data_IF_022381864479
#
_entry.id   IF_022381864479
#
_cell.length_a   1.000
_cell.length_b   1.000
_cell.length_c   1.000
_cell.angle_alpha   90.00
_cell.angle_beta   90.00
_cell.angle_gamma   90.00
#
_symmetry.space_group_name_H-M   'P 1'
#
loop_
_entity.id
_entity.type
_entity.pdbx_description
1 polymer ?
#
# COMPACT_ATOMS: atom_id res chain seq x y z
N UNK A 1 1.28 -12.37 -14.79
CA UNK A 1 1.91 -13.67 -15.67
C UNK A 1 1.64 -13.87 -17.21
N UNK A 2 1.36 -14.53 -17.73
CA UNK A 2 1.55 -14.20 -19.16
C UNK A 2 0.29 -13.75 -19.82
N UNK A 3 -0.83 -13.36 -19.12
CA UNK A 3 -2.14 -12.58 -18.71
C UNK A 3 -1.88 -11.44 -19.31
N UNK A 4 -0.38 -11.09 -19.39
CA UNK A 4 -0.37 -10.04 -19.45
C UNK A 4 0.10 -9.37 -21.28
N UNK A 5 0.24 -10.40 -22.00
CA UNK A 5 0.70 -10.58 -23.19
C UNK A 5 -0.30 -10.90 -24.06
N UNK A 6 -1.60 -11.03 -23.97
CA UNK A 6 -2.83 -11.14 -24.95
C UNK A 6 -2.67 -9.87 -26.10
N UNK A 7 -3.59 -9.82 -26.65
CA UNK A 7 -3.93 -8.61 -28.04
C UNK A 7 -4.82 -7.86 -27.40
N UNK A 8 -4.55 -6.63 -27.50
CA UNK A 8 -4.61 -5.42 -27.17
C UNK A 8 -4.22 -5.15 -26.04
N UNK A 9 -3.21 -5.90 -25.21
CA UNK A 9 -3.30 -5.02 -23.87
C UNK A 9 -1.41 -4.66 -24.10
N UNK A 10 -0.75 -4.88 -24.87
CA UNK A 10 0.30 -4.10 -25.38
C UNK A 10 -0.09 -2.80 -25.86
N UNK A 11 -1.12 -2.68 -26.93
CA UNK A 11 -1.32 -1.58 -27.32
C UNK A 11 -2.27 0.02 -26.49
N UNK A 12 -2.51 -1.40 -25.42
CA UNK A 12 -3.31 -0.14 -24.69
C UNK A 12 -2.26 0.36 -23.41
N UNK A 13 -1.18 -0.32 -22.81
CA UNK A 13 -0.09 0.11 -22.61
C UNK A 13 0.56 1.18 -23.20
N UNK A 14 0.96 1.27 -24.37
CA UNK A 14 1.63 2.20 -25.31
C UNK A 14 0.52 3.34 -25.78
N UNK A 15 -0.61 3.19 -25.26
CA UNK A 15 -1.47 4.13 -25.55
C UNK A 15 -1.70 4.81 -24.41
N UNK A 16 -1.55 4.46 -23.33
CA UNK A 16 -1.88 5.50 -22.36
C UNK A 16 -0.28 5.91 -21.76
N UNK A 17 0.98 5.34 -22.34
CA UNK A 17 1.78 5.93 -22.26
C UNK A 17 2.32 7.11 -22.90
N UNK A 18 1.25 7.25 -23.93
CA UNK A 18 1.74 8.13 -25.00
C UNK A 18 0.39 9.24 -24.46
N UNK A 19 -0.22 9.13 -24.23
CA UNK A 19 -1.66 9.85 -23.52
C UNK A 19 -0.72 10.43 -22.36
N UNK A 20 -0.37 9.85 -21.53
CA UNK A 20 -0.01 10.61 -20.19
C UNK A 20 1.67 11.59 -21.16
N UNK A 21 2.06 11.22 -21.85
CA UNK A 21 3.28 12.22 -22.25
C UNK A 21 2.81 13.10 -22.95
N UNK A 22 1.99 13.14 -23.61
CA UNK A 22 1.00 14.25 -24.37
C UNK A 22 0.48 15.08 -23.36
N UNK A 23 -0.63 14.69 -22.48
CA UNK A 23 -0.82 15.64 -21.04
C UNK A 23 0.20 16.40 -20.30
N UNK A 24 1.32 15.58 -20.12
CA UNK A 24 2.43 16.35 -19.39
C UNK A 24 2.71 17.09 -20.41
N UNK A 25 2.68 17.32 -21.30
CA UNK A 25 3.44 18.46 -21.60
C UNK A 25 2.51 20.31 -21.86
N UNK A 26 1.07 19.82 -21.28
CA UNK A 26 0.37 21.07 -21.04
C UNK A 26 0.21 21.09 -19.31
N UNK A 27 1.53 20.21 -18.87
CA UNK A 27 0.91 20.27 -17.20
C UNK A 27 1.21 21.52 -16.79
N UNK A 28 0.30 21.75 -15.67
CA UNK A 28 1.08 22.95 -14.68
C UNK A 28 1.47 22.34 -13.45
N UNK A 29 2.50 23.47 -13.37
CA UNK A 29 2.90 23.33 -11.29
C UNK A 29 1.50 23.24 -10.69
N UNK A 30 1.32 22.44 -9.90
CA UNK A 30 0.25 21.56 -8.58
C UNK A 30 0.41 22.54 -7.61
N UNK A 31 -1.00 23.24 -7.27
CA UNK A 31 -0.85 23.92 -6.50
C UNK A 31 -0.29 23.45 -4.48
N UNK A 32 0.44 24.32 -4.24
CA UNK A 32 1.34 23.59 -2.97
C UNK A 32 0.63 24.41 -1.85
N UNK A 33 0.30 23.87 -0.21
CA UNK A 33 -0.33 24.30 0.38
C UNK A 33 -1.72 23.26 0.99
N UNK A 34 -2.10 23.63 2.36
CA UNK A 34 -2.92 23.18 3.05
C UNK A 34 -3.99 23.03 2.39
N UNK A 35 -4.48 21.71 1.92
CA UNK A 35 -5.60 21.32 1.33
C UNK A 35 -6.74 19.93 1.52
N UNK A 36 -7.72 19.76 1.37
CA UNK A 36 -8.65 18.99 0.91
C UNK A 36 -8.02 17.99 -0.01
N UNK A 37 -7.83 16.66 -0.20
CA UNK A 37 -7.44 16.12 -0.96
C UNK A 37 -8.52 14.49 -1.16
N UNK A 38 -8.55 14.19 -2.34
CA UNK A 38 -9.23 12.91 -2.49
C UNK A 38 -7.75 12.22 -3.35
N UNK A 39 -8.00 10.96 -2.52
CA UNK A 39 -7.05 9.93 -3.00
C UNK A 39 -7.46 8.76 -3.64
N UNK A 40 -7.23 8.22 -5.14
CA UNK A 40 -7.89 7.64 -5.60
C UNK A 40 -7.64 6.00 -5.13
N UNK A 41 -7.81 5.08 -6.13
CA UNK A 41 -7.02 3.82 -6.13
C UNK A 41 -5.95 3.42 -6.92
N UNK A 42 -5.04 2.43 -6.18
CA UNK A 42 -4.03 2.29 -7.27
C UNK A 42 -2.17 3.03 -6.70
N UNK A 43 -1.81 4.09 -7.64
CA UNK A 43 -0.71 4.69 -7.26
C UNK A 43 -0.59 5.61 -5.72
N UNK A 44 -1.66 5.96 -5.45
CA UNK A 44 -1.68 6.70 -4.11
C UNK A 44 -1.56 5.55 -3.12
N UNK A 45 -1.65 4.29 -3.05
CA UNK A 45 -1.15 3.10 -2.25
C UNK A 45 0.18 3.22 -2.13
N UNK A 46 1.03 3.78 -2.73
CA UNK A 46 2.26 4.45 -2.62
C UNK A 46 2.64 4.58 -1.40
N UNK A 47 1.84 5.83 -1.74
CA UNK A 47 1.73 7.08 -0.17
C UNK A 47 1.76 6.18 1.33
N UNK A 48 0.36 5.59 1.15
CA UNK A 48 -0.08 4.74 2.26
C UNK A 48 1.04 3.83 2.72
N UNK A 49 2.07 3.51 1.49
CA UNK A 49 2.86 2.52 2.16
C UNK A 49 4.04 3.27 2.89
N UNK A 50 4.45 4.10 2.28
CA UNK A 50 5.78 5.26 2.96
C UNK A 50 5.45 5.86 4.04
N UNK A 51 3.99 6.16 4.12
CA UNK A 51 3.71 6.75 5.55
C UNK A 51 2.86 6.08 6.61
N UNK A 52 2.82 4.75 6.29
CA UNK A 52 2.14 4.36 7.44
C UNK A 52 2.89 2.59 7.62
N UNK A 53 3.28 2.08 5.98
CA UNK A 53 3.75 0.76 5.99
C UNK A 53 4.58 0.14 6.77
N UNK A 54 5.66 0.79 6.41
CA UNK A 54 6.93 1.06 6.89
C UNK A 54 7.15 1.05 8.42
N UNK A 55 6.16 1.84 8.87
CA UNK A 55 5.82 2.27 10.13
C UNK A 55 5.23 1.61 10.98
N UNK A 56 4.65 0.09 10.42
CA UNK A 56 4.09 -0.75 11.06
C UNK A 56 4.72 -2.13 10.84
N UNK A 57 6.16 -2.16 10.26
CA UNK A 57 6.68 -3.21 10.26
C UNK A 57 7.48 -3.81 11.54
N UNK A 58 7.79 -4.85 11.91
CA UNK A 58 7.21 -5.57 13.02
C UNK A 58 8.89 -5.63 13.74
N UNK A 59 9.71 -5.42 12.97
CA UNK A 59 11.24 -5.18 13.10
C UNK A 59 11.24 -3.54 14.31
N UNK A 60 10.56 -2.75 13.17
CA UNK A 60 10.75 -1.07 13.69
C UNK A 60 10.20 -0.84 15.47
N UNK A 61 8.86 -1.59 15.67
CA UNK A 61 7.72 -1.95 16.38
C UNK A 61 8.51 -2.45 17.54
N UNK A 62 9.11 -4.28 17.53
CA UNK A 62 9.73 -4.60 18.68
C UNK A 62 11.12 -3.64 18.86
N UNK A 63 11.56 -3.08 18.39
CA UNK A 63 12.95 -2.09 18.27
C UNK A 63 12.50 -0.61 19.28
N UNK A 64 10.97 -0.46 19.50
CA UNK A 64 10.55 1.01 19.89
C UNK A 64 10.67 1.59 18.82
N UNK A 65 11.55 1.95 17.44
CA UNK A 65 11.80 2.89 17.44
C UNK A 65 10.84 3.62 16.05
N UNK A 66 9.50 2.94 16.05
CA UNK A 66 8.23 3.67 15.19
C UNK A 66 7.59 4.03 16.63
N UNK A 67 6.78 5.36 15.85
CA UNK A 67 5.44 6.02 16.23
C UNK A 67 4.32 5.06 16.76
N UNK A 68 4.52 4.37 15.99
CA UNK A 68 3.20 3.13 16.46
C UNK A 68 3.93 2.11 17.54
N UNK A 69 4.83 1.62 18.12
CA UNK A 69 5.37 0.85 18.90
C UNK A 69 4.67 0.82 20.40
N UNK A 70 4.19 -0.28 20.44
CA UNK A 70 3.37 -0.18 21.94
C UNK A 70 2.02 0.00 21.97
N UNK A 71 1.54 0.82 20.41
CA UNK A 71 -0.03 1.16 20.68
C UNK A 71 -0.90 0.28 20.31
N UNK A 72 -0.81 -1.12 19.94
CA UNK A 72 -2.10 -2.21 19.93
C UNK A 72 -3.06 -1.75 20.77
N UNK A 73 -3.96 -1.51 20.41
CA UNK A 73 -5.49 -1.49 20.87
C UNK A 73 -5.94 0.20 21.06
N UNK A 74 -4.90 1.07 20.60
CA UNK A 74 -4.81 2.86 20.62
C UNK A 74 -5.27 3.24 19.24
N UNK A 75 -6.06 4.78 19.71
CA UNK A 75 -6.28 5.40 17.84
C UNK A 75 -5.10 5.94 17.53
N UNK A 76 -4.82 5.59 16.24
CA UNK A 76 -3.83 5.83 15.50
C UNK A 76 -3.89 6.60 14.28
N UNK A 77 -5.46 6.33 13.98
CA UNK A 77 -6.31 7.05 12.54
C UNK A 77 -7.49 7.22 12.86
N UNK A 78 -7.94 8.61 12.09
CA UNK A 78 -9.53 8.67 12.05
C UNK A 78 -10.54 7.79 12.04
N UNK A 79 -11.68 7.68 12.51
CA UNK A 79 -12.65 6.73 12.45
C UNK A 79 -12.66 6.49 11.04
N UNK A 80 -13.46 5.20 10.71
CA UNK A 80 -13.82 4.58 9.31
C UNK A 80 -12.29 4.59 8.99
N UNK A 81 -11.30 4.73 9.08
CA UNK A 81 -9.74 4.71 8.23
C UNK A 81 -9.53 2.85 9.01
N UNK A 82 -9.66 2.13 7.96
CA UNK A 82 -9.15 0.59 7.80
C UNK A 82 -7.54 0.41 6.77
N UNK A 83 -6.70 -0.15 7.59
CA UNK A 83 -5.54 -0.32 6.79
C UNK A 83 -5.08 -2.10 6.74
N UNK A 84 -4.95 -2.65 5.34
CA UNK A 84 -4.93 -4.53 5.14
C UNK A 84 -3.93 -4.14 4.75
N UNK A 85 -3.39 -4.86 4.93
CA UNK A 85 -1.98 -5.49 4.09
C UNK A 85 -2.19 -7.25 3.74
N UNK A 86 -1.99 -7.31 2.30
CA UNK A 86 -2.87 -8.73 2.16
C UNK A 86 -2.41 -9.02 0.67
N UNK A 87 -1.53 -10.59 1.00
CA UNK A 87 -0.99 -11.24 -0.05
C UNK A 87 -1.55 -11.99 -0.72
N UNK A 88 -3.21 -12.00 -0.72
CA UNK A 88 -3.66 -13.40 -0.84
C UNK A 88 -4.69 -12.78 -2.35
N UNK A 89 -4.33 -11.50 -2.59
CA UNK A 89 -5.20 -11.28 -3.72
C UNK A 89 -4.71 -11.54 -5.10
N UNK A 90 -5.66 -12.31 -5.63
CA UNK A 90 -5.15 -13.05 -6.96
C UNK A 90 -4.77 -11.88 -7.71
N UNK A 91 -3.46 -12.52 -8.81
CA UNK A 91 -3.22 -11.46 -9.73
C UNK A 91 -2.82 -10.02 -9.49
N UNK A 92 -1.86 -10.14 -8.25
CA UNK A 92 -1.56 -8.95 -8.18
C UNK A 92 -0.31 -9.22 -7.78
N UNK A 93 1.04 -8.02 -8.61
CA UNK A 93 2.29 -7.94 -8.25
C UNK A 93 2.73 -8.17 -7.05
N UNK A 94 1.85 -8.07 -5.48
CA UNK A 94 2.71 -7.89 -4.21
C UNK A 94 2.30 -9.78 -3.70
N UNK A 95 1.36 -10.22 -4.46
CA UNK A 95 0.83 -10.92 -3.70
C UNK A 95 1.60 -12.45 -4.20
N UNK A 96 1.80 -13.00 -2.48
CA UNK A 96 2.54 -14.69 -2.45
C UNK A 96 1.75 -15.94 -2.52
N UNK A 97 2.49 -16.94 -2.47
CA UNK A 97 1.70 -18.38 -2.08
C UNK A 97 2.22 -17.96 -1.00
N UNK A 98 3.59 -18.07 -0.65
CA UNK A 98 4.18 -18.29 0.67
C UNK A 98 5.27 -17.11 0.62
N UNK A 99 5.91 -17.11 1.82
CA UNK A 99 7.34 -15.74 1.67
C UNK A 99 8.29 -16.48 1.98
N UNK A 100 9.10 -15.32 2.31
CA UNK A 100 10.78 -16.08 2.25
C UNK A 100 11.01 -17.24 3.01
N UNK A 101 10.26 -16.88 4.38
CA UNK A 101 10.33 -18.29 5.32
C UNK A 101 9.55 -19.39 4.88
N UNK A 102 8.77 -19.65 3.95
CA UNK A 102 7.92 -20.59 3.70
C UNK A 102 6.87 -20.28 4.41
N UNK A 103 5.95 -19.18 5.10
CA UNK A 103 4.71 -19.16 5.52
C UNK A 103 3.85 -18.76 4.58
N UNK A 104 2.75 -19.47 4.90
CA UNK A 104 1.73 -19.15 3.94
C UNK A 104 1.00 -17.87 3.81
N UNK A 105 1.20 -17.06 3.11
CA UNK A 105 0.44 -15.35 2.82
C UNK A 105 -0.83 -15.69 3.22
N UNK A 106 -1.14 -13.90 4.22
CA UNK A 106 -2.24 -13.90 4.90
C UNK A 106 -2.74 -12.60 4.22
N UNK A 107 -4.07 -12.07 4.89
CA UNK A 107 -4.98 -11.14 5.18
C UNK A 107 -4.49 -10.71 6.83
N UNK A 108 -3.49 -9.41 6.52
CA UNK A 108 -3.41 -8.93 7.87
C UNK A 108 -4.63 -7.03 8.49
N UNK A 109 -5.07 -7.54 9.18
CA UNK A 109 -5.81 -6.07 9.79
C UNK A 109 -4.94 -5.20 10.35
N UNK A 110 -3.92 -3.74 9.77
CA UNK A 110 -3.35 -3.21 10.68
C UNK A 110 -3.76 -2.07 11.56
N UNK A 111 -4.86 -1.83 10.86
CA UNK A 111 -5.41 -0.57 11.47
C UNK A 111 -7.18 -0.84 11.02
N UNK A 112 -8.42 -0.63 11.94
CA UNK A 112 -9.26 -0.72 12.10
C UNK A 112 -10.38 0.01 12.68
N UNK A 113 -10.83 0.96 11.52
CA UNK A 113 -11.80 1.71 12.11
C UNK A 113 -10.83 2.68 13.10
N UNK A 114 -9.64 3.20 12.61
CA UNK A 114 -8.69 4.13 13.19
C UNK A 114 -8.17 3.75 14.43
N UNK A 115 -8.10 2.03 14.81
CA UNK A 115 -7.70 1.68 15.92
C UNK A 115 -6.46 0.58 15.22
N UNK A 116 -5.26 0.84 16.30
CA UNK A 116 -4.25 -0.08 15.55
C UNK A 116 -4.76 -1.65 16.17
N UNK A 117 -4.94 -2.57 15.32
CA UNK A 117 -4.37 -4.12 15.72
C UNK A 117 -3.39 -4.46 15.47
N UNK A 118 -2.66 -4.47 15.08
CA UNK A 118 -1.18 -5.31 15.09
C UNK A 118 -0.39 -4.70 13.91
N UNK A 119 1.08 -5.40 13.51
CA UNK A 119 2.08 -5.11 12.44
C UNK A 119 2.18 -6.02 11.57
N UNK A 120 3.09 -5.43 11.08
CA UNK A 120 3.55 -6.59 9.87
C UNK A 120 5.08 -7.60 10.63
N UNK A 121 4.71 -8.33 10.69
CA UNK A 121 5.35 -8.95 11.49
C UNK A 121 5.92 -10.45 10.56
N UNK A 122 7.45 -11.29 10.67
CA UNK A 122 7.54 -12.50 10.49
C UNK A 122 8.13 -12.95 11.57
N UNK A 123 8.87 -14.33 11.63
CA UNK A 123 9.05 -15.09 12.54
C UNK A 123 9.74 -14.59 14.01
N UNK A 124 10.61 -13.86 13.50
CA UNK A 124 11.66 -13.07 14.61
C UNK A 124 11.03 -12.22 15.46
N UNK A 125 9.90 -11.40 15.22
CA UNK A 125 9.02 -9.78 15.38
C UNK A 125 7.90 -10.29 15.44
#
# INVERSE_FOLDING_TARGET
GLGYFHDGVIESYVDDAVKAALTNLESRPAPAGEMTVVLGPGWPGVLLHEAIGHGLEGDFNRKGTSIYSGRVGERVAAPGVTVIDDGTLDARRGSLNIDDEGAPTQRTVLIEDGILKGYIQDSMN
#
